data_IF_744935363590
#
_entry.id   IF_744935363590
#
_cell.length_a   1.000
_cell.length_b   1.000
_cell.length_c   1.000
_cell.angle_alpha   90.00
_cell.angle_beta   90.00
_cell.angle_gamma   90.00
#
_symmetry.space_group_name_H-M   'P 1'
#
loop_
_entity.id
_entity.type
_entity.pdbx_description
1 polymer ?
#
# COMPACT_ATOMS: atom_id res chain seq x y z
N UNK A 1 13.80 -1.28 22.51
CA UNK A 1 12.55 -2.06 21.38
C UNK A 1 13.27 -0.88 19.98
N UNK A 2 13.59 -1.63 19.31
CA UNK A 2 14.14 -1.16 17.94
C UNK A 2 13.10 -0.68 16.81
N UNK A 3 12.87 0.19 16.11
CA UNK A 3 12.19 0.68 15.55
C UNK A 3 12.29 1.49 14.49
N UNK A 4 12.06 0.85 12.98
CA UNK A 4 12.53 1.37 11.80
C UNK A 4 11.65 1.26 9.82
N UNK A 5 11.79 2.41 9.09
CA UNK A 5 11.40 2.27 8.11
C UNK A 5 12.17 2.14 7.08
N UNK A 6 12.41 0.74 6.36
CA UNK A 6 13.82 0.60 5.05
C UNK A 6 13.39 0.44 4.42
N UNK A 7 13.43 1.18 3.61
CA UNK A 7 13.68 1.23 2.00
C UNK A 7 15.11 0.57 1.29
N UNK A 8 15.62 -0.39 0.85
CA UNK A 8 15.99 -0.89 -0.15
C UNK A 8 15.94 -0.74 -1.24
N UNK A 9 16.22 0.73 -1.67
CA UNK A 9 15.96 0.99 -2.90
C UNK A 9 17.22 0.60 -4.59
N UNK A 10 16.56 -0.12 -5.47
CA UNK A 10 17.31 0.07 -7.18
C UNK A 10 18.39 -0.50 -6.87
N UNK A 11 18.25 -2.02 -6.70
CA UNK A 11 19.14 -3.56 -7.63
C UNK A 11 18.40 -3.49 -8.56
N UNK A 12 19.13 -2.81 -9.90
CA UNK A 12 18.56 -3.17 -10.96
C UNK A 12 19.36 -4.78 -11.40
N UNK A 13 18.26 -5.49 -11.32
CA UNK A 13 18.84 -6.68 -11.69
C UNK A 13 20.27 -7.54 -12.15
N UNK A 14 21.15 -7.23 -10.81
CA UNK A 14 21.71 -8.10 -10.31
C UNK A 14 21.90 -8.93 -9.34
N UNK A 15 21.98 -10.32 -10.28
CA UNK A 15 21.81 -10.79 -8.75
C UNK A 15 22.86 -11.19 -7.58
N UNK A 16 23.68 -9.90 -7.74
CA UNK A 16 25.22 -10.12 -6.67
C UNK A 16 25.11 -8.98 -5.43
N UNK A 17 24.07 -8.58 -5.05
CA UNK A 17 23.86 -7.21 -3.70
C UNK A 17 22.16 -7.27 -3.19
N UNK A 18 21.68 -8.50 -3.20
CA UNK A 18 20.08 -8.99 -2.05
C UNK A 18 21.25 -8.92 -0.91
N UNK A 19 21.74 -8.43 0.00
CA UNK A 19 22.18 -8.59 1.32
C UNK A 19 21.44 -8.23 2.83
N UNK A 20 20.51 -6.78 2.24
CA UNK A 20 19.42 -6.74 3.20
C UNK A 20 20.37 -6.15 4.50
N UNK A 21 21.41 -5.13 3.69
CA UNK A 21 22.75 -4.81 5.10
C UNK A 21 21.74 -3.84 6.12
N UNK A 22 20.68 -2.91 5.89
CA UNK A 22 20.03 -2.76 6.63
C UNK A 22 19.28 -3.21 8.14
N UNK A 23 18.61 -4.52 7.19
CA UNK A 23 18.16 -5.29 8.43
C UNK A 23 19.27 -5.94 9.04
N UNK A 24 20.31 -6.48 8.83
CA UNK A 24 21.50 -7.05 9.93
C UNK A 24 22.16 -6.11 10.69
N UNK A 25 22.19 -4.83 9.82
CA UNK A 25 22.74 -4.02 11.07
C UNK A 25 21.71 -3.44 12.37
N UNK A 26 20.52 -3.52 12.04
CA UNK A 26 19.35 -3.03 12.77
C UNK A 26 19.37 -4.61 13.93
N UNK A 27 19.70 -5.68 13.17
CA UNK A 27 19.50 -7.07 13.69
C UNK A 27 21.11 -7.24 14.91
N UNK A 28 22.02 -6.71 14.47
CA UNK A 28 22.87 -6.22 15.13
C UNK A 28 23.41 -5.47 16.29
N UNK A 29 22.82 -4.24 16.20
CA UNK A 29 22.43 -3.24 17.19
C UNK A 29 21.80 -4.06 18.87
N UNK A 30 20.20 -5.04 17.49
CA UNK A 30 19.46 -5.09 18.83
C UNK A 30 20.12 -6.30 19.67
N UNK A 31 20.39 -7.01 18.63
CA UNK A 31 21.30 -8.49 19.72
C UNK A 31 22.47 -7.22 20.92
N UNK A 32 23.41 -6.64 20.22
CA UNK A 32 24.70 -6.25 21.22
C UNK A 32 24.01 -5.56 22.57
N UNK A 33 22.69 -4.76 22.54
CA UNK A 33 21.86 -3.79 23.24
C UNK A 33 20.93 -4.58 24.13
N UNK A 34 20.25 -5.76 23.65
CA UNK A 34 19.54 -6.76 24.19
C UNK A 34 18.17 -6.19 24.38
N UNK A 35 17.85 -5.75 22.83
CA UNK A 35 16.23 -5.03 23.09
C UNK A 35 15.37 -6.73 23.28
N UNK A 36 14.48 -6.05 23.71
CA UNK A 36 13.11 -7.17 23.23
C UNK A 36 12.87 -7.52 22.73
N UNK A 37 12.40 -6.46 21.23
CA UNK A 37 11.66 -7.08 19.95
C UNK A 37 12.40 -5.48 19.01
N UNK A 38 12.28 -6.07 18.06
CA UNK A 38 11.88 -5.55 16.57
C UNK A 38 10.82 -5.02 15.90
N UNK A 39 10.29 -3.91 15.66
CA UNK A 39 9.33 -3.60 14.80
C UNK A 39 9.50 -2.73 13.72
N UNK A 40 9.24 -3.24 12.59
CA UNK A 40 9.61 -2.73 11.40
C UNK A 40 8.30 -2.07 10.32
N UNK A 41 8.52 -0.54 9.84
CA UNK A 41 7.38 0.01 9.15
C UNK A 41 7.51 -0.44 7.27
N UNK A 42 6.78 -1.21 7.07
CA UNK A 42 6.74 -1.09 5.49
C UNK A 42 7.76 -0.98 4.54
N UNK A 43 7.38 -0.79 3.60
CA UNK A 43 8.14 -0.98 1.98
C UNK A 43 9.06 -1.44 1.98
N UNK A 44 9.89 -2.41 2.31
CA UNK A 44 11.02 -3.20 2.63
C UNK A 44 11.71 -3.46 1.27
N UNK A 45 10.75 -4.06 0.21
CA UNK A 45 11.41 -4.15 -1.20
C UNK A 45 10.71 -3.31 -1.98
N UNK A 46 10.68 -1.90 -2.06
CA UNK A 46 10.29 -0.68 -2.77
C UNK A 46 10.95 -1.03 -4.30
N UNK A 47 10.21 -1.62 -5.24
CA UNK A 47 10.41 -0.74 -6.26
C UNK A 47 10.05 0.57 -6.87
N UNK A 48 10.26 1.71 -5.88
CA UNK A 48 9.44 2.47 -6.69
C UNK A 48 9.20 2.68 -8.02
N UNK A 49 10.35 2.63 -8.93
CA UNK A 49 9.94 2.50 -10.39
C UNK A 49 8.65 2.15 -11.17
N UNK A 50 8.22 0.89 -10.59
CA UNK A 50 7.02 0.32 -11.24
C UNK A 50 5.89 0.27 -10.64
N UNK A 51 5.02 1.21 -10.41
CA UNK A 51 3.41 1.34 -8.92
C UNK A 51 2.89 -0.39 -9.37
N UNK A 52 2.55 -0.72 -8.49
CA UNK A 52 2.34 -2.15 -7.76
C UNK A 52 2.66 -2.90 -8.23
N UNK A 53 3.98 -3.50 -8.20
CA UNK A 53 4.78 -4.65 -8.56
C UNK A 53 3.91 -5.41 -9.44
N UNK A 54 2.35 -6.10 -8.98
CA UNK A 54 1.50 -6.12 -10.01
C UNK A 54 0.59 -5.79 -10.61
N UNK A 55 0.63 -4.51 -10.53
CA UNK A 55 -0.59 -3.55 -11.49
C UNK A 55 -0.20 -3.05 -12.72
N UNK A 56 1.32 -3.05 -13.10
CA UNK A 56 2.23 -1.70 -14.60
C UNK A 56 1.87 -3.73 -15.01
N UNK A 57 2.40 -4.87 -14.86
CA UNK A 57 2.47 -5.59 -15.38
C UNK A 57 1.05 -6.44 -16.32
N UNK A 58 0.12 -6.43 -15.36
CA UNK A 58 -1.60 -6.79 -15.86
C UNK A 58 -1.90 -5.86 -16.85
N UNK A 59 -2.05 -4.72 -16.29
CA UNK A 59 -2.34 -3.47 -16.93
C UNK A 59 -1.71 -3.82 -18.78
N UNK A 60 0.03 -3.88 -18.41
CA UNK A 60 0.69 -4.28 -20.23
C UNK A 60 -0.37 -5.49 -20.55
N UNK A 61 -0.42 -6.72 -19.74
CA UNK A 61 -1.02 -8.22 -20.63
C UNK A 61 -2.37 -7.40 -21.27
N UNK A 62 -3.30 -6.53 -20.79
CA UNK A 62 -4.35 -6.11 -20.92
C UNK A 62 -4.55 -5.43 -22.12
N UNK A 63 -3.46 -4.41 -22.22
CA UNK A 63 -3.35 -3.83 -23.12
C UNK A 63 -2.70 -5.05 -24.49
N UNK A 64 -2.04 -5.63 -24.50
CA UNK A 64 -1.93 -6.62 -25.23
C UNK A 64 -2.81 -7.28 -25.48
N UNK A 65 -3.49 -7.41 -24.64
CA UNK A 65 -5.07 -8.50 -25.15
C UNK A 65 -5.81 -7.88 -25.73
N UNK A 66 -6.07 -6.21 -25.55
CA UNK A 66 -6.87 -5.42 -26.51
C UNK A 66 -6.14 -5.08 -27.77
N UNK A 67 -4.98 -4.83 -28.08
CA UNK A 67 -4.02 -4.93 -28.88
C UNK A 67 -3.58 -6.13 -30.08
N UNK A 68 -4.25 -7.42 -29.54
CA UNK A 68 -4.16 -9.11 -30.23
C UNK A 68 -5.34 -8.88 -30.54
N UNK A 69 -6.54 -8.78 -29.48
CA UNK A 69 -7.89 -9.02 -30.58
C UNK A 69 -8.28 -7.66 -31.38
N UNK A 70 -7.95 -6.85 -31.48
CA UNK A 70 -8.20 -5.94 -32.86
C UNK A 70 -7.78 -6.19 -34.12
N UNK A 71 -6.69 -7.23 -34.03
CA UNK A 71 -6.36 -7.37 -34.82
C UNK A 71 -6.92 -8.84 -35.47
N UNK A 72 -7.97 -9.30 -34.93
CA UNK A 72 -8.59 -10.33 -35.37
C UNK A 72 -10.25 -10.10 -35.82
N UNK A 73 -10.57 -8.68 -35.29
CA UNK A 73 -11.50 -7.93 -35.64
C UNK A 73 -11.29 -7.07 -37.05
N UNK A 74 -12.12 -7.02 -38.09
CA UNK A 74 -12.38 -6.55 -39.15
C UNK A 74 -12.62 -4.82 -38.88
N UNK A 75 -11.73 -4.16 -40.06
CA UNK A 75 -11.44 -2.90 -39.66
C UNK A 75 -13.03 -1.90 -39.51
N UNK A 76 -13.79 -2.29 -39.92
CA UNK A 76 -14.69 -1.44 -39.89
C UNK A 76 -15.59 -1.97 -38.35
N UNK A 77 -15.53 -2.97 -37.93
CA UNK A 77 -15.75 -3.25 -36.84
C UNK A 77 -14.61 -2.76 -35.44
N UNK A 78 -13.42 -2.57 -35.59
CA UNK A 78 -12.72 -1.69 -35.29
C UNK A 78 -13.24 -0.41 -33.61
N UNK A 79 -13.26 0.74 -35.06
CA UNK A 79 -14.09 1.63 -34.04
C UNK A 79 -15.32 1.78 -33.55
N UNK A 80 -16.19 0.50 -33.57
CA UNK A 80 -17.21 -0.10 -33.08
C UNK A 80 -16.61 -0.32 -31.60
N UNK A 81 -15.81 -1.55 -31.36
CA UNK A 81 -15.12 -1.84 -30.38
C UNK A 81 -14.44 -0.71 -29.83
N UNK A 82 -13.65 -0.27 -30.40
CA UNK A 82 -12.91 1.00 -29.39
C UNK A 82 -14.06 2.15 -28.56
N UNK A 83 -15.08 2.50 -29.32
CA UNK A 83 -15.82 3.61 -28.75
C UNK A 83 -16.81 2.32 -27.47
N UNK A 84 -16.95 1.15 -27.79
CA UNK A 84 -17.75 0.80 -26.34
C UNK A 84 -16.68 0.21 -25.74
N UNK A 85 -14.86 -0.34 -25.79
CA UNK A 85 -14.46 0.26 -24.86
C UNK A 85 -14.28 1.33 -23.78
N UNK A 86 -14.27 2.34 -24.62
CA UNK A 86 -13.94 3.63 -23.61
C UNK A 86 -14.82 4.23 -22.70
N UNK A 87 -16.40 3.82 -23.40
CA UNK A 87 -17.56 4.22 -22.34
C UNK A 87 -17.59 3.14 -21.23
N UNK A 88 -17.27 1.70 -21.56
CA UNK A 88 -17.42 0.77 -20.40
C UNK A 88 -16.19 1.26 -19.23
N UNK A 89 -15.31 1.85 -19.79
CA UNK A 89 -14.04 2.65 -18.74
C UNK A 89 -14.79 3.15 -18.04
N UNK A 90 -15.87 4.26 -18.58
CA UNK A 90 -15.98 5.17 -17.38
C UNK A 90 -17.47 4.72 -17.10
N UNK A 91 -17.51 2.97 -16.86
CA UNK A 91 -18.70 2.90 -16.21
C UNK A 91 -20.17 2.91 -16.85
N UNK A 92 -19.98 2.64 -18.56
CA UNK A 92 -21.43 2.89 -19.29
C UNK A 92 -21.71 3.93 -19.64
N UNK A 93 -22.77 3.88 -20.78
CA UNK A 93 -23.22 5.60 -21.59
C UNK A 93 -24.08 6.21 -20.51
N UNK A 94 -24.43 5.75 -19.07
CA UNK A 94 -25.21 6.23 -18.41
C UNK A 94 -24.29 6.78 -17.29
N UNK A 95 -23.07 7.07 -16.69
CA UNK A 95 -21.98 7.05 -16.34
C UNK A 95 -21.53 8.31 -17.13
N UNK A 96 -21.53 8.13 -18.16
CA UNK A 96 -20.88 8.96 -19.26
C UNK A 96 -21.75 10.34 -19.06
N UNK A 97 -22.93 9.87 -19.07
CA UNK A 97 -23.99 10.72 -19.42
C UNK A 97 -24.22 11.59 -18.11
N UNK A 98 -23.96 11.45 -16.92
CA UNK A 98 -24.24 11.61 -15.65
C UNK A 98 -22.90 12.68 -15.09
N UNK A 99 -21.85 11.96 -15.31
CA UNK A 99 -20.76 12.27 -15.17
C UNK A 99 -20.49 14.29 -16.35
N UNK A 100 -21.18 13.95 -17.60
CA UNK A 100 -21.21 15.25 -18.26
C UNK A 100 -22.26 16.42 -17.52
N UNK A 101 -23.47 15.86 -17.01
CA UNK A 101 -24.31 16.61 -16.40
C UNK A 101 -24.06 16.98 -14.74
N UNK A 102 -23.55 16.28 -13.96
CA UNK A 102 -22.89 16.84 -12.99
C UNK A 102 -21.93 17.83 -12.43
N UNK A 103 -21.79 18.55 -13.65
CA UNK A 103 -20.52 19.73 -13.65
C UNK A 103 -19.38 20.56 -13.10
N UNK A 104 -18.82 19.04 -12.57
CA UNK A 104 -17.56 19.04 -12.02
C UNK A 104 -16.37 19.04 -12.61
N UNK A 105 -16.48 18.69 -13.72
CA UNK A 105 -15.45 18.24 -14.79
C UNK A 105 -15.35 19.83 -15.19
N UNK A 106 -13.56 19.57 -16.05
CA UNK A 106 -13.13 20.94 -16.94
C UNK A 106 -14.01 21.23 -18.41
N UNK A 107 -14.38 22.23 -18.67
CA UNK A 107 -15.25 22.41 -19.70
C UNK A 107 -14.65 21.12 -21.51
N UNK A 108 -13.13 21.40 -21.22
CA UNK A 108 -12.42 20.40 -22.71
C UNK A 108 -13.04 18.86 -22.33
N UNK A 109 -13.02 18.46 -20.84
CA UNK A 109 -13.40 17.36 -20.80
C UNK A 109 -14.66 16.80 -20.55
N UNK A 110 -15.47 17.85 -20.59
CA UNK A 110 -16.83 17.88 -21.09
C UNK A 110 -17.25 17.75 -22.33
N UNK A 111 -16.56 18.78 -23.07
CA UNK A 111 -16.63 18.45 -24.78
C UNK A 111 -16.51 17.03 -25.32
N UNK A 112 -15.22 16.59 -24.90
CA UNK A 112 -14.56 15.32 -24.93
C UNK A 112 -15.70 14.27 -24.95
N UNK A 113 -16.30 14.20 -23.88
CA UNK A 113 -17.49 12.81 -23.19
C UNK A 113 -18.47 13.40 -24.07
N UNK A 114 -18.89 14.65 -24.51
CA UNK A 114 -20.06 14.24 -25.21
C UNK A 114 -19.92 14.19 -26.57
N UNK A 115 -18.16 14.43 -27.03
CA UNK A 115 -18.40 13.77 -28.34
C UNK A 115 -18.51 11.89 -28.48
N UNK A 116 -17.53 11.48 -27.20
CA UNK A 116 -17.64 10.14 -26.93
C UNK A 116 -18.96 9.28 -26.88
N UNK A 117 -20.13 10.60 -26.30
CA UNK A 117 -21.71 10.23 -25.70
C UNK A 117 -22.08 9.51 -26.91
N UNK A 118 -21.96 10.63 -28.07
CA UNK A 118 -22.69 11.20 -29.79
C UNK A 118 -22.36 9.74 -30.36
N UNK A 119 -20.81 9.42 -30.53
CA UNK A 119 -20.10 8.31 -31.08
C UNK A 119 -20.45 6.62 -30.51
N UNK A 120 -21.07 6.95 -29.72
CA UNK A 120 -21.64 5.91 -28.92
C UNK A 120 -23.09 5.62 -29.00
N UNK A 121 -23.66 6.08 -28.98
CA UNK A 121 -25.03 6.26 -29.74
C UNK A 121 -25.08 5.97 -30.96
N UNK A 122 -24.10 6.85 -31.98
CA UNK A 122 -24.19 6.19 -32.90
C UNK A 122 -24.04 4.55 -33.10
N UNK A 123 -23.37 4.35 -33.02
CA UNK A 123 -22.81 2.92 -33.00
C UNK A 123 -23.52 1.90 -32.10
N UNK A 124 -24.34 1.91 -31.03
CA UNK A 124 -25.23 1.32 -30.15
C UNK A 124 -25.64 0.53 -30.65
N UNK A 125 -26.19 0.26 -31.57
CA UNK A 125 -27.22 -0.67 -32.93
C UNK A 125 -25.81 -1.19 -33.06
N UNK A 126 -24.89 -1.03 -33.47
CA UNK A 126 -23.82 -2.19 -34.31
C UNK A 126 -23.15 -2.85 -33.36
N UNK A 127 -23.16 -2.02 -31.83
CA UNK A 127 -22.22 -3.13 -30.76
C UNK A 127 -23.04 -4.40 -30.59
N UNK A 128 -24.26 -4.55 -30.66
CA UNK A 128 -24.71 -5.59 -30.24
C UNK A 128 -24.87 -7.14 -31.36
N UNK A 129 -24.80 -6.61 -32.77
CA UNK A 129 -24.12 -7.36 -33.03
C UNK A 129 -22.77 -7.67 -33.37
N UNK A 130 -21.70 -6.76 -33.48
CA UNK A 130 -20.46 -6.61 -33.77
C UNK A 130 -19.73 -7.77 -32.09
N UNK A 131 -20.69 -7.76 -31.33
CA UNK A 131 -20.24 -8.90 -30.30
C UNK A 131 -21.19 -9.84 -30.50
N UNK A 132 -21.65 -10.03 -30.96
CA UNK A 132 -22.15 -11.29 -31.12
C UNK A 132 -21.34 -12.03 -32.04
N UNK A 133 -20.72 -11.39 -33.37
CA UNK A 133 -19.96 -12.11 -35.04
C UNK A 133 -18.80 -12.48 -33.81
N UNK A 134 -18.57 -11.23 -32.97
CA UNK A 134 -17.03 -11.87 -32.31
C UNK A 134 -17.03 -12.68 -31.37
N UNK A 135 -18.51 -12.95 -30.34
CA UNK A 135 -18.16 -13.55 -29.65
C UNK A 135 -17.40 -14.89 -29.23
N UNK A 136 -17.22 -15.82 -29.98
CA UNK A 136 -16.51 -16.58 -30.06
C UNK A 136 -15.06 -16.18 -29.44
N UNK A 137 -14.49 -15.36 -30.41
CA UNK A 137 -12.84 -14.99 -30.75
C UNK A 137 -12.95 -13.96 -29.07
N UNK A 138 -13.92 -13.53 -28.78
CA UNK A 138 -13.84 -12.26 -27.17
C UNK A 138 -13.43 -13.31 -26.42
N UNK A 139 -14.06 -14.46 -26.07
CA UNK A 139 -13.89 -15.67 -25.18
C UNK A 139 -12.74 -16.10 -25.56
N UNK A 140 -12.40 -16.52 -26.50
CA UNK A 140 -11.00 -17.01 -27.32
C UNK A 140 -10.03 -15.89 -26.31
N UNK A 141 -10.25 -14.81 -26.67
CA UNK A 141 -9.27 -13.56 -26.07
C UNK A 141 -9.42 -14.01 -24.40
N UNK A 142 -10.10 -13.62 -23.75
CA UNK A 142 -10.49 -13.32 -22.62
C UNK A 142 -9.62 -14.97 -21.74
N UNK A 143 -9.82 -15.90 -21.85
CA UNK A 143 -8.93 -17.62 -21.61
C UNK A 143 -7.79 -17.20 -22.01
N UNK A 144 -6.86 -16.59 -22.49
CA UNK A 144 -5.54 -16.69 -23.59
C UNK A 144 -5.34 -15.33 -22.03
N UNK A 145 -6.04 -14.42 -22.17
CA UNK A 145 -5.52 -13.15 -21.37
C UNK A 145 -5.40 -14.01 -19.78
N UNK A 146 -6.38 -14.13 -19.34
CA UNK A 146 -6.65 -14.81 -18.34
C UNK A 146 -5.33 -16.23 -17.76
N UNK A 147 -4.59 -16.75 -18.77
CA UNK A 147 -3.65 -17.74 -18.73
C UNK A 147 -2.06 -16.75 -18.73
N UNK A 148 -1.66 -15.85 -19.21
CA UNK A 148 -0.77 -15.18 -19.67
C UNK A 148 -1.17 -14.14 -17.93
N UNK A 149 -1.96 -13.74 -17.81
CA UNK A 149 -1.93 -13.16 -16.41
C UNK A 149 -1.53 -14.17 -14.96
N UNK A 150 -2.14 -15.51 -15.28
CA UNK A 150 -1.95 -16.29 -13.91
C UNK A 150 -0.10 -16.70 -13.91
N UNK A 151 0.13 -16.70 -15.44
CA UNK A 151 1.69 -16.84 -15.66
C UNK A 151 2.53 -15.94 -15.21
N UNK A 152 1.93 -14.74 -15.30
CA UNK A 152 2.50 -13.37 -15.22
C UNK A 152 2.74 -13.02 -13.50
N UNK A 153 1.45 -13.70 -12.68
CA UNK A 153 1.60 -13.71 -11.43
C UNK A 153 2.25 -14.83 -10.76
N UNK A 154 2.28 -16.12 -11.41
CA UNK A 154 3.00 -17.11 -10.85
C UNK A 154 4.96 -16.68 -10.83
N UNK A 155 5.04 -15.87 -11.76
CA UNK A 155 6.56 -15.30 -12.07
C UNK A 155 7.20 -14.54 -11.04
N UNK A 156 5.89 -13.12 -10.76
CA UNK A 156 6.14 -12.16 -9.47
C UNK A 156 5.83 -12.62 -8.44
N UNK A 157 5.14 -13.58 -8.42
CA UNK A 157 5.47 -14.18 -6.76
C UNK A 157 6.30 -15.09 -6.73
N UNK A 158 6.91 -16.15 -7.78
CA UNK A 158 8.60 -16.90 -7.80
C UNK A 158 10.08 -15.49 -7.35
N UNK A 159 9.36 -13.80 -8.22
CA UNK A 159 10.33 -13.26 -7.79
C UNK A 159 10.63 -12.28 -6.18
N UNK A 160 8.83 -12.60 -5.87
CA UNK A 160 8.94 -11.66 -4.53
C UNK A 160 9.47 -12.90 -3.27
N UNK A 161 9.20 -13.63 -3.40
CA UNK A 161 9.46 -15.13 -2.59
C UNK A 161 10.98 -15.45 -2.37
N UNK A 162 11.71 -15.05 -3.66
CA UNK A 162 13.08 -15.17 -3.61
C UNK A 162 13.61 -13.84 -2.50
N UNK A 163 13.11 -12.41 -3.03
CA UNK A 163 13.61 -11.17 -2.21
C UNK A 163 13.19 -11.79 -0.73
N UNK A 164 11.67 -12.20 -0.56
CA UNK A 164 11.17 -12.34 1.03
C UNK A 164 12.15 -13.52 1.74
N UNK A 165 12.70 -14.53 1.00
CA UNK A 165 13.66 -15.35 1.63
C UNK A 165 15.21 -14.55 1.97
N UNK A 166 15.23 -14.22 1.02
CA UNK A 166 16.76 -13.30 1.90
C UNK A 166 16.44 -12.14 3.11
N UNK A 167 15.54 -12.14 2.50
CA UNK A 167 15.05 -11.07 3.96
C UNK A 167 14.87 -12.11 5.21
N UNK A 168 13.75 -12.61 5.29
CA UNK A 168 13.52 -13.39 6.22
C UNK A 168 15.03 -14.57 7.06
N UNK A 169 16.42 -14.17 6.01
CA UNK A 169 17.39 -14.95 6.09
C UNK A 169 18.31 -13.75 7.15
N UNK A 170 18.28 -12.62 6.67
CA UNK A 170 18.72 -11.80 7.28
C UNK A 170 18.37 -11.22 8.83
N UNK A 171 16.94 -11.51 8.82
CA UNK A 171 16.58 -11.53 10.12
C UNK A 171 16.51 -12.49 10.81
N UNK A 172 16.98 -13.85 10.52
CA UNK A 172 17.73 -15.19 11.04
C UNK A 172 18.70 -14.60 12.06
N UNK A 173 19.50 -13.50 12.35
CA UNK A 173 20.13 -13.34 13.19
C UNK A 173 19.76 -12.66 14.16
N UNK A 174 18.59 -11.99 15.03
CA UNK A 174 18.16 -11.81 15.72
C UNK A 174 17.81 -12.42 16.71
N UNK A 175 18.32 -11.98 18.03
CA UNK A 175 17.88 -12.53 19.09
C UNK A 175 16.73 -12.45 20.13
N UNK A 176 15.70 -11.38 19.30
CA UNK A 176 14.47 -11.11 19.73
C UNK A 176 13.67 -11.33 18.65
N UNK A 177 12.40 -11.31 19.02
CA UNK A 177 11.06 -11.72 17.68
C UNK A 177 11.49 -10.28 16.86
N UNK A 178 11.15 -10.34 15.95
CA UNK A 178 11.04 -9.53 15.07
C UNK A 178 9.23 -9.25 14.23
N UNK A 179 9.09 -8.19 14.67
CA UNK A 179 7.44 -7.49 13.96
C UNK A 179 7.06 -7.15 12.87
N UNK A 180 6.43 -6.91 11.81
CA UNK A 180 6.30 -6.02 10.66
C UNK A 180 5.33 -5.53 10.66
N UNK A 181 4.83 -4.21 10.15
CA UNK A 181 3.31 -3.80 9.92
C UNK A 181 3.53 -3.78 8.14
N UNK A 182 2.97 -3.84 6.92
CA UNK A 182 3.14 -3.49 5.95
C UNK A 182 2.99 -1.91 5.31
N UNK A 183 3.85 -1.66 4.30
CA UNK A 183 3.52 -0.32 3.73
C UNK A 183 2.57 -0.60 2.28
N UNK A 184 2.80 0.42 1.91
CA UNK A 184 2.52 0.48 0.39
C UNK A 184 2.66 -0.63 -0.43
N UNK A 185 3.94 -1.05 -0.84
CA UNK A 185 4.41 -1.86 -1.67
C UNK A 185 4.72 -3.24 -1.26
N UNK A 186 4.42 -3.69 -0.17
CA UNK A 186 3.92 -5.04 0.25
C UNK A 186 2.27 -5.74 -0.08
N UNK A 187 2.83 -6.37 -1.04
CA UNK A 187 1.47 -6.79 -2.12
C UNK A 187 0.60 -8.14 -1.15
N UNK A 188 -0.26 -8.98 -1.54
CA UNK A 188 -0.71 -10.23 -0.73
C UNK A 188 0.83 -11.46 -0.62
N UNK A 189 1.60 -11.13 -1.79
CA UNK A 189 2.43 -12.19 -1.58
C UNK A 189 3.19 -12.34 -0.20
N UNK A 190 3.26 -11.12 0.26
CA UNK A 190 3.99 -10.84 1.18
C UNK A 190 3.00 -11.53 2.75
N UNK A 191 2.24 -11.62 2.61
CA UNK A 191 1.52 -12.51 3.55
C UNK A 191 0.95 -13.94 3.14
N UNK A 192 1.04 -14.37 2.22
CA UNK A 192 1.22 -15.70 1.55
C UNK A 192 2.68 -16.09 1.77
N UNK A 193 3.69 -15.52 1.88
CA UNK A 193 4.98 -15.82 2.50
C UNK A 193 5.15 -16.71 3.81
N UNK A 194 5.51 -17.80 3.76
CA UNK A 194 5.38 -18.44 5.38
C UNK A 194 6.82 -18.49 5.84
N UNK A 195 6.91 -16.78 6.61
CA UNK A 195 7.67 -15.86 6.98
C UNK A 195 8.49 -17.22 8.34
N UNK A 196 9.63 -16.98 8.93
CA UNK A 196 9.69 -17.84 10.00
C UNK A 196 10.65 -17.30 10.99
N UNK A 197 11.44 -15.73 10.22
CA UNK A 197 11.61 -15.03 11.57
C UNK A 197 11.15 -13.90 11.55
N UNK A 198 10.10 -13.36 10.62
CA UNK A 198 9.30 -12.46 10.89
C UNK A 198 7.88 -12.60 11.19
N UNK A 199 7.34 -11.74 12.53
CA UNK A 199 5.91 -11.67 12.70
C UNK A 199 5.15 -10.48 11.64
N UNK A 200 3.97 -10.92 11.16
CA UNK A 200 3.17 -10.07 10.75
C UNK A 200 2.11 -9.21 11.48
N UNK A 201 2.31 -8.44 12.05
CA UNK A 201 1.75 -7.61 13.52
C UNK A 201 -0.04 -7.58 13.31
N UNK A 202 -0.29 -7.26 12.33
CA UNK A 202 -1.90 -7.26 11.65
C UNK A 202 -2.20 -8.47 11.74
N UNK A 203 -1.69 -9.87 11.06
CA UNK A 203 -2.16 -11.02 10.96
C UNK A 203 -2.62 -11.25 12.78
N UNK A 204 -1.48 -10.98 13.59
CA UNK A 204 -1.36 -11.63 14.95
C UNK A 204 -1.99 -10.63 16.19
N UNK A 205 -2.62 -9.52 15.87
CA UNK A 205 -3.36 -8.97 16.22
C UNK A 205 -2.72 -7.74 17.23
N UNK A 206 -2.81 -8.30 18.49
CA UNK A 206 -1.71 -7.53 19.65
C UNK A 206 -0.93 -8.71 20.53
N UNK A 207 0.24 -8.12 20.44
CA UNK A 207 1.45 -8.82 20.84
C UNK A 207 1.82 -8.05 22.55
N UNK A 208 1.86 -8.77 23.40
CA UNK A 208 2.63 -8.23 24.66
C UNK A 208 3.98 -8.42 24.58
N UNK A 209 4.80 -7.66 24.79
CA UNK A 209 6.71 -7.15 24.56
C UNK A 209 6.83 -6.86 26.53
N UNK A 210 6.94 -7.30 27.32
CA UNK A 210 7.23 -7.22 28.37
C UNK A 210 6.29 -6.28 29.20
N UNK A 211 5.00 -6.78 29.04
CA UNK A 211 3.86 -6.02 29.66
C UNK A 211 3.74 -4.44 28.82
N UNK A 212 4.26 -4.04 27.48
CA UNK A 212 3.78 -3.63 26.87
C UNK A 212 2.91 -4.20 26.00
N UNK A 213 1.52 -3.61 24.85
CA UNK A 213 0.52 -4.32 23.88
C UNK A 213 1.23 -3.28 22.91
N UNK A 214 1.43 -4.36 22.00
CA UNK A 214 1.74 -3.99 20.61
C UNK A 214 0.40 -4.24 19.42
N UNK A 215 -0.09 -3.23 18.59
CA UNK A 215 -0.73 -3.61 17.69
C UNK A 215 -0.57 -2.95 16.53
N UNK A 216 -0.35 -3.40 15.43
CA UNK A 216 -0.45 -2.61 13.72
C UNK A 216 -1.30 -2.70 12.92
N UNK A 217 -0.72 -1.60 12.10
CA UNK A 217 -2.04 -1.17 11.03
C UNK A 217 -1.51 -1.04 10.01
N UNK A 218 -1.88 -1.33 8.81
CA UNK A 218 -1.20 -1.20 7.37
C UNK A 218 -1.52 0.41 6.87
N UNK A 219 -1.16 0.87 5.76
CA UNK A 219 -1.44 1.87 4.97
C UNK A 219 -3.12 1.53 4.82
N UNK A 220 -4.03 2.60 5.76
CA UNK A 220 -5.50 2.45 5.04
C UNK A 220 -5.65 3.12 3.72
N UNK A 221 -5.05 3.90 3.25
CA UNK A 221 -5.41 3.94 1.85
C UNK A 221 -5.75 3.58 1.04
N UNK A 222 -4.98 2.27 1.03
CA UNK A 222 -4.70 1.43 -0.53
C UNK A 222 -5.62 0.39 -0.23
N UNK A 223 -6.35 -0.10 0.51
CA UNK A 223 -7.68 -0.74 1.21
C UNK A 223 -8.58 -0.39 0.34
N UNK A 224 -8.82 1.08 0.20
CA UNK A 224 -10.22 1.89 -0.68
C UNK A 224 -9.80 1.80 -2.24
N UNK A 225 -9.47 0.62 -2.55
CA UNK A 225 -9.22 0.20 -3.80
C UNK A 225 -9.85 -0.37 -4.24
N UNK A 226 -10.99 -1.07 -3.58
CA UNK A 226 -12.37 -1.17 -3.91
C UNK A 226 -13.56 -0.21 -4.61
N UNK A 227 -13.35 0.84 -4.36
CA UNK A 227 -13.53 1.99 -5.03
C UNK A 227 -12.73 2.48 -6.50
N UNK A 228 -13.40 2.30 -7.38
CA UNK A 228 -12.37 2.40 -8.65
C UNK A 228 -11.77 3.54 -8.77
N UNK A 229 -10.51 3.73 -9.54
CA UNK A 229 -9.57 4.32 -9.47
C UNK A 229 -10.35 6.59 -9.59
N UNK A 230 -11.44 6.49 -9.28
CA UNK A 230 -11.96 7.95 -9.45
C UNK A 230 -11.58 8.58 -8.19
N UNK A 231 -11.15 7.85 -6.87
CA UNK A 231 -11.60 7.96 -5.61
C UNK A 231 -10.21 9.31 -5.42
N UNK A 232 -9.08 8.80 -5.85
CA UNK A 232 -7.56 9.83 -5.76
C UNK A 232 -8.36 10.82 -6.38
N UNK A 233 -9.02 11.16 -7.51
CA UNK A 233 -9.29 12.40 -8.19
C UNK A 233 -10.90 13.44 -7.61
N UNK A 234 -11.33 12.22 -6.95
CA UNK A 234 -12.68 13.24 -6.09
C UNK A 234 -11.89 13.52 -4.57
N UNK A 235 -10.72 13.17 -3.62
CA UNK A 235 -10.85 13.10 -2.67
C UNK A 235 -9.67 14.94 -2.66
N UNK A 236 -9.62 15.51 -3.65
CA UNK A 236 -8.93 16.90 -3.66
C UNK A 236 -9.92 17.95 -3.99
N UNK A 237 -11.33 17.38 -4.16
CA UNK A 237 -12.61 18.66 -4.49
C UNK A 237 -13.67 18.52 -4.12
N UNK A 238 -13.81 17.28 -2.81
CA UNK A 238 -14.93 17.37 -1.71
C UNK A 238 -14.37 16.46 -0.73
N UNK A 239 -14.39 17.55 0.51
CA UNK A 239 -14.68 16.69 1.65
C UNK A 239 -15.52 15.73 1.98
N UNK A 240 -15.95 14.43 1.10
CA UNK A 240 -16.50 13.53 1.37
C UNK A 240 -16.51 13.14 2.48
N UNK A 241 -17.80 13.19 3.12
CA UNK A 241 -18.32 12.50 4.72
C UNK A 241 -17.96 11.62 4.91
N UNK A 242 -17.14 10.61 5.45
CA UNK A 242 -16.33 9.13 5.28
C UNK A 242 -17.83 8.47 5.12
N UNK A 243 -18.09 7.54 4.90
CA UNK A 243 -19.58 6.44 4.73
C UNK A 243 -18.83 5.89 5.92
N UNK A 244 -19.35 6.36 6.92
CA UNK A 244 -19.34 5.56 8.83
C UNK A 244 -19.67 3.71 8.41
N UNK A 245 -20.60 3.62 7.28
CA UNK A 245 -20.62 2.05 7.48
C UNK A 245 -20.13 1.37 6.52
N UNK A 246 -18.78 2.20 5.36
CA UNK A 246 -17.76 1.65 5.15
C UNK A 246 -16.82 1.57 5.79
N UNK A 247 -16.67 2.13 6.94
CA UNK A 247 -15.69 2.20 8.10
C UNK A 247 -15.64 1.17 8.90
N UNK A 248 -17.17 0.91 9.03
CA UNK A 248 -17.44 -0.29 10.07
C UNK A 248 -17.68 -1.53 9.44
N UNK A 249 -17.48 -1.50 8.58
CA UNK A 249 -17.18 -2.64 7.75
C UNK A 249 -15.76 -3.65 7.18
N UNK A 250 -15.24 -2.15 7.73
CA UNK A 250 -13.48 -2.28 7.26
C UNK A 250 -12.94 -3.46 8.52
N UNK A 251 -12.16 -4.69 7.36
CA UNK A 251 -11.55 -5.55 8.40
C UNK A 251 -10.37 -5.40 9.46
N UNK A 252 -9.62 -4.42 8.52
CA UNK A 252 -8.64 -4.48 9.58
C UNK A 252 -8.47 -3.68 10.56
N UNK A 253 -9.60 -2.09 10.47
CA UNK A 253 -10.34 -1.36 11.70
C UNK A 253 -10.60 -2.17 12.41
N UNK A 254 -12.26 -2.95 12.30
CA UNK A 254 -12.61 -4.08 13.00
C UNK A 254 -11.60 -4.68 13.60
N UNK A 255 -10.79 -5.11 13.30
CA UNK A 255 -9.46 -5.96 14.46
C UNK A 255 -9.48 -5.23 15.54
N UNK A 256 -9.22 -4.21 15.71
CA UNK A 256 -8.31 -3.40 16.17
C UNK A 256 -9.68 -2.72 17.16
N UNK A 257 -10.64 -2.16 17.35
CA UNK A 257 -11.80 -1.75 17.49
C UNK A 257 -11.85 -2.82 18.97
N UNK A 258 -12.06 -3.62 18.79
CA UNK A 258 -12.00 -4.65 20.18
C UNK A 258 -11.09 -4.88 20.86
N UNK A 259 -9.72 -4.54 20.67
CA UNK A 259 -8.51 -5.02 21.24
C UNK A 259 -7.84 -3.40 21.81
N UNK A 260 -7.33 -3.92 23.65
CA UNK A 260 -6.75 -3.47 24.13
C UNK A 260 -4.96 -3.47 23.65
N UNK A 261 -4.91 -2.14 23.12
CA UNK A 261 -3.10 -1.88 23.15
C UNK A 261 -2.69 -0.44 23.49
N UNK A 262 -0.90 -0.73 23.87
CA UNK A 262 -0.37 0.77 24.71
C UNK A 262 0.42 1.19 23.32
N UNK A 263 0.38 0.51 22.29
CA UNK A 263 1.70 1.07 20.96
C UNK A 263 0.53 0.92 19.75
N UNK A 264 0.59 1.54 18.80
CA UNK A 264 0.05 1.92 17.54
C UNK A 264 1.41 1.74 16.86
N UNK A 265 1.68 0.22 16.23
CA UNK A 265 2.77 0.74 15.00
C UNK A 265 2.07 0.90 13.53
N UNK A 266 2.35 1.86 12.60
CA UNK A 266 1.70 1.88 11.43
C UNK A 266 2.38 2.31 10.03
N UNK A 267 2.45 1.83 8.93
CA UNK A 267 3.28 2.46 7.47
C UNK A 267 3.16 4.28 7.68
N UNK A 268 2.06 4.58 7.72
CA UNK A 268 1.75 6.04 7.74
C UNK A 268 1.26 6.75 8.72
N UNK A 269 1.20 7.46 9.91
CA UNK A 269 1.01 7.77 10.83
C UNK A 269 -0.25 8.87 10.85
N UNK A 270 -0.56 9.71 11.92
CA UNK A 270 -1.91 9.84 12.06
C UNK A 270 -1.39 11.77 12.36
N UNK A 271 -1.88 12.66 11.80
CA UNK A 271 -1.64 14.35 11.78
C UNK A 271 -0.67 14.85 11.12
N UNK A 272 0.33 15.64 12.01
CA UNK A 272 1.76 15.72 12.42
C UNK A 272 2.98 14.38 11.85
N UNK A 273 2.51 13.28 12.01
CA UNK A 273 3.30 12.07 11.32
C UNK A 273 2.96 11.87 10.13
N UNK A 274 1.78 12.20 9.16
CA UNK A 274 1.37 12.33 8.40
C UNK A 274 2.28 13.60 7.26
N UNK A 275 2.78 14.82 7.67
CA UNK A 275 2.99 15.88 7.09
C UNK A 275 4.07 15.63 6.04
N UNK A 276 4.12 15.93 4.79
CA UNK A 276 5.35 16.17 4.10
C UNK A 276 5.38 17.68 3.43
N UNK A 277 6.41 18.51 4.03
CA UNK A 277 6.62 19.82 3.18
C UNK A 277 5.40 20.82 3.93
N UNK A 278 5.19 20.73 4.95
CA UNK A 278 3.53 21.24 5.27
C UNK A 278 2.19 20.69 4.85
N UNK A 279 2.22 19.88 3.88
CA UNK A 279 0.81 19.01 3.08
C UNK A 279 0.87 18.20 4.27
N UNK A 280 -0.60 17.86 4.72
CA UNK A 280 -1.37 16.26 5.45
C UNK A 280 -1.17 15.40 3.83
N UNK A 281 -0.92 14.86 4.13
CA UNK A 281 -0.70 13.70 2.80
C UNK A 281 -2.02 12.84 3.10
N UNK A 282 -2.56 13.31 4.51
CA UNK A 282 -4.10 11.96 4.58
C UNK A 282 -3.34 10.60 5.52
N UNK A 283 -4.36 11.11 6.58
CA UNK A 283 -3.70 9.97 7.75
C UNK A 283 -5.24 9.15 8.07
N UNK A 284 -5.90 8.50 6.83
CA UNK A 284 -6.90 7.85 6.95
C UNK A 284 -8.02 8.20 7.96
N UNK A 285 -9.42 8.37 7.82
CA UNK A 285 -10.15 8.20 8.76
C UNK A 285 -10.64 7.85 9.48
N UNK A 286 -10.42 6.24 8.99
CA UNK A 286 -10.61 4.84 9.93
C UNK A 286 -9.06 4.60 11.03
N UNK A 287 -8.17 5.63 10.62
CA UNK A 287 -7.26 5.20 11.73
C UNK A 287 -7.38 6.51 12.67
N UNK A 288 -7.85 7.61 12.20
CA UNK A 288 -8.16 8.33 13.10
C UNK A 288 -9.24 8.21 13.98
N UNK A 289 -10.17 7.35 13.99
CA UNK A 289 -11.23 6.94 14.75
C UNK A 289 -10.77 5.67 15.47
N UNK A 290 -9.69 4.67 15.05
CA UNK A 290 -9.02 3.76 15.68
C UNK A 290 -8.21 4.20 17.13
N UNK A 291 -7.70 5.55 16.88
CA UNK A 291 -6.58 6.48 17.60
C UNK A 291 -7.36 7.13 18.65
N UNK A 292 -8.67 7.69 18.04
CA UNK A 292 -9.57 8.47 19.48
C UNK A 292 -10.41 7.88 20.28
N UNK A 293 -10.85 6.40 19.76
CA UNK A 293 -11.66 5.38 21.05
C UNK A 293 -10.59 4.70 21.80
N UNK A 294 -9.51 4.12 21.06
CA UNK A 294 -8.33 3.59 21.90
C UNK A 294 -7.41 4.25 22.28
N UNK A 295 -7.06 5.19 22.02
CA UNK A 295 -6.00 6.56 22.43
C UNK A 295 -4.65 5.76 22.98
N UNK A 296 -3.72 5.11 22.03
CA UNK A 296 -2.66 4.24 22.40
C UNK A 296 -1.64 5.45 23.08
N UNK A 297 -0.99 5.29 23.53
CA UNK A 297 0.22 5.95 24.40
C UNK A 297 1.26 6.21 23.79
N UNK A 298 1.45 5.42 22.28
CA UNK A 298 2.56 5.55 21.70
C UNK A 298 2.13 5.69 20.18
N UNK A 299 2.22 6.32 19.07
CA UNK A 299 1.73 5.86 17.99
C UNK A 299 3.43 5.93 16.65
N UNK A 300 3.72 4.75 16.09
CA UNK A 300 4.83 5.18 15.90
C UNK A 300 4.66 4.96 14.06
N UNK A 301 5.49 5.71 13.38
CA UNK A 301 4.65 6.20 11.78
C UNK A 301 5.74 6.02 10.94
N UNK A 302 5.53 5.22 9.60
CA UNK A 302 7.16 5.48 8.50
C UNK A 302 6.58 6.32 7.55
N UNK A 303 6.60 6.01 6.15
CA UNK A 303 6.17 6.52 4.65
C UNK A 303 6.73 8.10 4.65
N UNK A 304 6.58 8.76 5.63
CA UNK A 304 7.11 10.06 5.54
C UNK A 304 8.22 10.28 5.22
N UNK A 305 9.32 10.31 4.27
CA UNK A 305 10.82 10.30 4.70
C UNK A 305 11.38 11.36 5.32
N UNK A 306 11.14 12.57 5.75
CA UNK A 306 11.59 13.77 6.20
C UNK A 306 11.60 13.26 7.52
N UNK A 307 12.78 13.13 8.34
CA UNK A 307 12.55 12.70 9.64
C UNK A 307 12.88 14.02 10.53
N UNK A 308 11.76 13.60 11.36
CA UNK A 308 10.65 14.33 12.36
C UNK A 308 10.64 13.79 13.75
N UNK A 309 11.37 13.51 14.41
CA UNK A 309 10.82 13.10 15.98
C UNK A 309 9.51 14.19 16.51
N UNK A 310 8.60 13.64 16.66
CA UNK A 310 7.17 14.59 17.40
C UNK A 310 7.22 14.48 18.48
N UNK A 311 8.07 14.79 19.54
CA UNK A 311 7.63 14.15 20.88
C UNK A 311 6.23 14.04 21.93
N UNK A 312 5.30 15.06 21.60
CA UNK A 312 3.91 15.14 21.79
C UNK A 312 3.15 16.09 20.54
N UNK A 313 2.52 15.30 19.92
CA UNK A 313 1.27 16.36 19.26
C UNK A 313 0.36 16.52 20.71
N UNK A 314 -0.03 17.18 21.90
CA UNK A 314 -0.82 17.69 22.14
C UNK A 314 -2.00 18.25 21.72
N UNK A 315 -2.05 17.46 21.59
CA UNK A 315 -4.08 18.03 21.12
C UNK A 315 -5.15 17.33 22.01
N UNK A 316 -5.80 18.13 22.69
CA UNK A 316 -6.65 17.72 23.55
C UNK A 316 -7.89 16.06 23.64
N UNK A 317 -7.68 15.66 22.26
CA UNK A 317 -8.68 14.88 21.33
C UNK A 317 -8.03 13.49 21.51
N UNK A 318 -6.51 13.48 21.38
CA UNK A 318 -5.94 12.58 20.94
C UNK A 318 -4.39 11.71 21.77
N UNK A 319 -3.86 12.88 22.61
CA UNK A 319 -3.10 12.44 24.19
C UNK A 319 -1.90 11.32 23.74
N UNK A 320 -1.00 11.72 22.32
CA UNK A 320 -0.07 10.01 22.20
C UNK A 320 1.36 10.92 21.87
N UNK A 321 2.62 10.24 22.37
CA UNK A 321 3.68 10.28 21.68
C UNK A 321 3.74 9.77 20.34
N UNK A 322 4.21 10.67 19.44
CA UNK A 322 4.26 10.53 17.90
C UNK A 322 5.59 10.04 17.19
N UNK A 323 5.98 9.42 16.95
CA UNK A 323 7.35 9.02 16.37
C UNK A 323 7.12 8.68 15.11
N UNK A 324 8.31 9.22 14.13
CA UNK A 324 7.88 9.34 12.75
C UNK A 324 9.33 8.74 12.41
N UNK A 325 9.26 7.41 11.71
CA UNK A 325 10.57 6.59 11.45
C UNK A 325 11.03 7.24 10.30
N UNK A 326 12.02 7.04 9.34
CA UNK A 326 12.59 6.93 7.99
C UNK A 326 13.33 6.27 7.29
N UNK A 327 13.62 6.32 6.40
CA UNK A 327 14.29 5.49 5.56
C UNK A 327 16.48 5.93 5.89
N UNK A 328 16.34 6.82 6.44
CA UNK A 328 17.40 7.31 7.05
C UNK A 328 17.66 7.07 8.33
N UNK A 329 16.51 6.69 9.18
CA UNK A 329 17.15 6.57 10.58
C UNK A 329 15.91 5.29 11.11
N UNK A 330 16.71 4.75 12.26
CA UNK A 330 15.89 3.86 13.57
C UNK A 330 16.32 4.58 14.56
N UNK A 331 15.10 3.67 15.37
CA UNK A 331 15.52 3.82 16.91
C UNK A 331 15.48 3.29 17.79
N UNK A 332 15.75 3.28 19.21
CA UNK A 332 16.05 2.04 20.21
C UNK A 332 15.32 3.11 21.32
N UNK A 333 14.40 2.27 21.78
CA UNK A 333 12.99 3.23 22.50
C UNK A 333 13.00 1.73 23.74
N UNK A 334 12.81 2.75 24.62
CA UNK A 334 12.62 2.28 26.10
C UNK A 334 11.22 2.41 26.32
N UNK A 335 10.31 1.65 26.81
CA UNK A 335 8.62 1.81 27.09
C UNK A 335 8.44 1.65 28.32
N UNK A 336 8.12 2.24 29.02
CA UNK A 336 7.95 1.91 30.77
C UNK A 336 6.84 1.05 30.63
N UNK A 337 6.65 -0.03 31.39
CA UNK A 337 5.54 -1.18 31.41
C UNK A 337 4.55 -0.13 32.16
N UNK A 338 4.26 0.50 33.39
CA UNK A 338 3.60 1.18 34.09
C UNK A 338 3.48 2.53 33.35
N UNK A 339 3.99 2.79 32.60
CA UNK A 339 3.04 4.13 31.91
C UNK A 339 2.63 4.35 30.61
N UNK A 340 3.58 3.20 29.89
CA UNK A 340 3.04 3.02 28.37
C UNK A 340 3.46 3.99 27.46
N UNK A 341 4.42 4.81 28.03
CA UNK A 341 5.20 5.86 27.44
C UNK A 341 6.73 5.70 27.16
N UNK A 342 7.33 6.49 25.99
CA UNK A 342 8.60 6.51 25.80
C UNK A 342 9.25 6.92 26.76
N UNK A 343 10.22 6.25 27.27
CA UNK A 343 11.21 7.01 28.48
C UNK A 343 12.39 7.77 28.49
N UNK A 344 13.02 6.71 27.27
CA UNK A 344 14.18 6.99 26.44
C UNK A 344 14.19 6.65 25.00
N UNK A 345 14.77 7.39 24.82
CA UNK A 345 15.08 6.72 22.80
C UNK A 345 16.23 7.36 22.09
N UNK A 346 17.02 6.58 21.55
CA UNK A 346 18.35 6.55 20.85
C UNK A 346 18.44 6.72 19.84
N UNK A 347 18.29 7.20 18.74
CA UNK A 347 18.37 7.79 17.38
C UNK A 347 20.11 7.35 16.61
N UNK A 348 19.40 6.95 15.62
CA UNK A 348 20.83 6.09 14.43
C UNK A 348 20.10 6.38 13.43
N UNK A 349 21.18 6.95 12.99
CA UNK A 349 21.19 6.76 11.29
C UNK A 349 22.17 5.94 10.40
N UNK A 350 21.71 5.81 9.65
CA UNK A 350 22.44 5.38 8.74
C UNK A 350 23.79 5.78 8.18
N UNK A 351 24.58 5.25 8.68
CA UNK A 351 26.32 5.68 8.22
C UNK A 351 26.05 5.26 6.86
N UNK A 352 27.24 5.76 5.84
CA UNK A 352 27.47 5.52 4.65
C UNK A 352 28.57 4.09 4.54
N UNK A 353 28.81 3.66 6.18
CA UNK A 353 29.39 2.16 6.08
C UNK A 353 28.10 0.87 6.21
N UNK A 354 27.31 1.37 6.41
CA UNK A 354 25.89 0.07 6.19
C UNK A 354 26.12 -0.02 5.06
N UNK A 355 26.15 0.44 4.18
CA UNK A 355 26.09 0.97 2.54
C UNK A 355 26.99 -0.42 2.08
N UNK A 356 27.92 -0.67 2.51
CA UNK A 356 29.20 -1.07 1.73
C UNK A 356 29.91 -2.68 2.21
N UNK A 357 29.08 -2.91 3.70
CA UNK A 357 30.03 -4.23 3.64
C UNK A 357 29.28 -5.36 3.28
N UNK A 358 29.20 -5.91 1.77
CA UNK A 358 29.02 -7.21 1.58
C UNK A 358 30.05 -7.52 2.29
N UNK A 359 30.06 -8.67 3.48
CA UNK A 359 31.07 -9.96 4.01
C UNK A 359 30.91 -11.07 2.72
#
# INVERSE_FOLDING_TARGET
>A
MTASDIHETEYEDSEETRSFPKLRHICDIANYRGVDGIFLNGDYVGNQKVGSPELIPVMRVNNESTERFKRWVDYENREVLEIYSEVLQLGGINSVRRAINEGALPSKLVEALKTLLKDAERVESKFEDVEREYAPIIDFNERWTKADIDDLKKKLKEKAFSNYREMDRALGSAKCPVYAVRGNWETDFFYEYPWKNLKILEKQGVVDVKGVKFAGAPNFHEYISHLGSSFYEKAEKDPVQPDLENIQNNPVINRLFDKDFDVLMTHKGLHQLAEEGGNDLGSGFGLGLVVKQKRPSVIVGGHVHNSKTLYQPVTEDYGYQGIRTSDEEFFEMDISPETKKVVQMQKYKWSDDVKYKAA
#
